data_IF_319304951871
#
_entry.id   IF_319304951871
#
_cell.length_a   1.000
_cell.length_b   1.000
_cell.length_c   1.000
_cell.angle_alpha   90.00
_cell.angle_beta   90.00
_cell.angle_gamma   90.00
#
_symmetry.space_group_name_H-M   'P 1'
#
loop_
_entity.id
_entity.type
_entity.pdbx_description
1 polymer ?
#
# COMPACT_ATOMS: atom_id res chain seq x y z
N UNK A 1 21.80 7.14 1.48
CA UNK A 1 21.19 8.74 2.03
C UNK A 1 20.03 9.15 2.48
N UNK A 2 20.75 9.76 3.70
CA UNK A 2 19.14 10.09 4.92
C UNK A 2 18.52 11.60 4.01
N UNK A 3 17.21 11.12 4.02
CA UNK A 3 16.07 12.11 3.38
C UNK A 3 16.32 13.10 3.88
N UNK A 4 16.35 14.38 2.90
CA UNK A 4 16.12 16.16 3.71
C UNK A 4 15.13 16.07 4.94
N UNK A 5 15.41 16.68 5.81
CA UNK A 5 14.15 17.26 7.20
C UNK A 5 12.73 17.74 6.87
N UNK A 6 12.94 18.31 5.48
CA UNK A 6 11.70 19.17 4.48
C UNK A 6 11.12 18.16 3.55
N UNK A 7 10.42 17.47 3.70
CA UNK A 7 9.96 16.58 2.27
C UNK A 7 9.01 17.11 2.28
N UNK A 8 8.25 17.38 1.26
CA UNK A 8 6.83 17.94 0.78
C UNK A 8 5.83 17.02 0.79
N UNK A 9 4.58 17.10 1.61
CA UNK A 9 3.43 15.99 1.48
C UNK A 9 3.22 15.93 0.49
N UNK A 10 3.28 16.51 -0.78
CA UNK A 10 3.26 15.63 -1.96
C UNK A 10 3.81 14.68 -2.83
N UNK A 11 4.68 14.04 -1.55
CA UNK A 11 5.08 12.82 -1.56
C UNK A 11 4.18 11.38 -1.69
N UNK A 12 3.34 11.78 -0.59
CA UNK A 12 2.27 11.38 0.07
C UNK A 12 1.46 10.95 -1.13
N UNK A 13 1.11 11.76 -1.77
CA UNK A 13 0.21 11.72 -2.58
C UNK A 13 0.48 10.86 -3.57
N UNK A 14 1.43 10.41 -4.15
CA UNK A 14 1.96 9.76 -5.33
C UNK A 14 2.02 8.17 -4.58
N UNK A 15 2.25 7.99 -3.73
CA UNK A 15 1.69 6.58 -2.70
C UNK A 15 0.33 5.73 -3.71
N UNK A 16 0.64 4.81 -4.19
CA UNK A 16 -0.50 4.20 -4.57
C UNK A 16 -1.87 3.38 -3.81
N UNK A 17 -1.47 3.35 -2.68
CA UNK A 17 -2.44 2.60 -1.88
C UNK A 17 -3.36 4.09 -1.34
N UNK A 18 -2.93 5.46 -1.50
CA UNK A 18 -3.27 6.56 -1.08
C UNK A 18 -4.56 6.95 -2.26
N UNK A 19 -3.70 6.87 -3.37
CA UNK A 19 -4.55 6.90 -4.81
C UNK A 19 -5.88 5.78 -5.34
N UNK A 20 -5.45 4.64 -4.15
CA UNK A 20 -6.40 3.87 -4.45
C UNK A 20 -7.84 3.97 -3.50
N UNK A 21 -6.98 4.25 -2.14
CA UNK A 21 -8.15 4.70 -1.16
C UNK A 21 -9.56 6.20 -1.50
N UNK A 22 -8.48 6.96 -2.48
CA UNK A 22 -8.86 7.67 -3.61
C UNK A 22 -10.06 7.59 -4.45
N UNK A 23 -9.88 6.68 -5.36
CA UNK A 23 -10.68 5.93 -6.18
C UNK A 23 -11.83 5.65 -5.57
N UNK A 24 -11.97 4.89 -4.68
CA UNK A 24 -12.92 4.20 -3.95
C UNK A 24 -14.13 4.93 -3.14
N UNK A 25 -13.05 6.33 -3.19
CA UNK A 25 -14.38 7.34 -2.72
C UNK A 25 -14.82 7.82 -3.60
N UNK A 26 -14.27 8.39 -5.17
CA UNK A 26 -14.98 8.88 -5.87
C UNK A 26 -15.82 7.77 -6.35
N UNK A 27 -15.44 6.34 -6.65
CA UNK A 27 -16.51 5.37 -6.95
C UNK A 27 -17.79 5.52 -5.74
N UNK A 28 -17.80 5.66 -4.42
CA UNK A 28 -18.76 5.81 -3.72
C UNK A 28 -19.65 6.97 -4.23
N UNK A 29 -18.97 7.89 -4.09
CA UNK A 29 -19.87 9.36 -4.64
C UNK A 29 -20.81 9.07 -5.69
N UNK A 30 -20.06 8.71 -6.93
CA UNK A 30 -20.39 8.07 -8.09
C UNK A 30 -21.95 7.30 -7.86
N UNK A 31 -21.79 6.13 -7.05
CA UNK A 31 -22.55 5.13 -6.53
C UNK A 31 -24.02 6.11 -6.00
N UNK A 32 -24.28 7.33 -5.47
CA UNK A 32 -25.44 7.91 -4.94
C UNK A 32 -25.46 8.11 -6.01
N UNK A 33 -25.22 8.89 -7.09
CA UNK A 33 -25.61 9.47 -8.58
C UNK A 33 -26.43 8.04 -8.95
N UNK A 34 -26.31 7.11 -9.17
CA UNK A 34 -26.78 5.65 -9.53
C UNK A 34 -28.13 5.48 -8.80
N UNK A 35 -28.05 5.32 -7.25
CA UNK A 35 -28.83 5.84 -6.27
C UNK A 35 -30.09 6.65 -6.74
N UNK A 36 -29.90 7.26 -6.85
CA UNK A 36 -30.59 8.58 -7.11
C UNK A 36 -31.28 8.36 -8.63
N UNK A 37 -30.74 7.94 -9.86
CA UNK A 37 -31.15 7.64 -11.24
C UNK A 37 -32.48 6.79 -11.13
N UNK A 38 -32.44 6.11 -9.92
CA UNK A 38 -33.84 4.58 -9.62
C UNK A 38 -34.56 5.19 -9.48
N UNK A 39 -34.66 6.49 -8.89
CA UNK A 39 -35.93 7.55 -8.96
C UNK A 39 -36.70 8.17 -10.08
N UNK A 40 -35.87 7.99 -11.05
CA UNK A 40 -36.71 8.38 -12.21
C UNK A 40 -37.26 7.34 -13.52
N UNK A 41 -37.75 7.54 -14.28
CA UNK A 41 -38.14 7.13 -15.23
C UNK A 41 -37.05 6.14 -15.88
N UNK A 42 -37.28 5.14 -15.99
CA UNK A 42 -36.32 3.80 -16.53
C UNK A 42 -36.83 3.81 -17.99
N UNK A 43 -35.78 4.25 -19.29
CA UNK A 43 -36.34 4.58 -20.53
C UNK A 43 -35.51 3.28 -21.36
N UNK A 44 -35.70 2.45 -21.63
CA UNK A 44 -35.47 1.36 -22.16
C UNK A 44 -35.83 0.98 -23.80
N UNK A 45 -35.40 0.88 -24.51
CA UNK A 45 -35.15 0.72 -26.05
C UNK A 45 -34.85 -0.62 -26.06
N UNK A 46 -35.75 -1.36 -26.73
CA UNK A 46 -35.97 -2.74 -27.36
C UNK A 46 -35.93 -3.20 -28.91
N UNK A 47 -35.04 -3.59 -29.91
CA UNK A 47 -35.11 -4.55 -31.23
C UNK A 47 -34.67 -5.81 -31.13
N UNK A 48 -35.57 -6.64 -32.00
CA UNK A 48 -35.12 -7.62 -32.44
C UNK A 48 -35.51 -7.72 -33.73
N UNK A 49 -34.57 -8.65 -34.19
CA UNK A 49 -34.34 -9.22 -35.85
C UNK A 49 -34.08 -10.24 -35.86
N UNK A 50 -35.16 -11.16 -36.53
CA UNK A 50 -34.66 -12.58 -36.76
C UNK A 50 -35.64 -13.44 -37.89
N UNK A 51 -35.56 -14.84 -37.64
CA UNK A 51 -36.48 -15.26 -38.71
C UNK A 51 -37.65 -15.71 -37.73
N UNK A 52 -39.12 -16.22 -38.60
CA UNK A 52 -40.25 -16.93 -37.65
C UNK A 52 -40.47 -17.96 -38.53
N UNK A 53 -40.75 -19.15 -38.02
CA UNK A 53 -41.66 -19.80 -39.46
C UNK A 53 -41.87 -21.18 -38.32
N UNK A 54 -43.24 -21.47 -39.10
CA UNK A 54 -44.18 -22.86 -37.82
C UNK A 54 -43.28 -24.08 -38.53
N UNK A 55 -42.82 -24.18 -39.32
CA UNK A 55 -41.96 -25.34 -39.89
C UNK A 55 -40.73 -25.14 -40.19
N UNK A 56 -39.77 -25.87 -39.67
CA UNK A 56 -38.14 -25.30 -39.92
C UNK A 56 -37.32 -25.63 -41.32
N UNK A 57 -37.92 -26.07 -42.09
CA UNK A 57 -37.55 -26.22 -43.47
C UNK A 57 -38.16 -24.92 -44.18
N UNK A 58 -39.20 -24.40 -43.67
CA UNK A 58 -39.84 -22.39 -44.23
C UNK A 58 -38.99 -21.95 -43.43
N UNK A 59 -38.20 -22.12 -42.81
CA UNK A 59 -37.25 -20.63 -42.11
C UNK A 59 -36.75 -19.56 -42.89
N UNK A 60 -35.98 -19.89 -44.06
CA UNK A 60 -35.50 -19.47 -45.40
C UNK A 60 -36.49 -19.00 -46.36
N UNK A 61 -37.35 -19.15 -46.53
CA UNK A 61 -38.26 -18.92 -47.76
C UNK A 61 -38.53 -17.33 -47.16
N UNK A 62 -39.12 -16.52 -48.41
CA UNK A 62 -39.70 -15.67 -48.36
C UNK A 62 -40.68 -15.15 -47.33
N UNK A 63 -40.64 -14.19 -46.54
CA UNK A 63 -41.85 -13.85 -45.83
C UNK A 63 -41.50 -14.58 -44.21
N UNK A 64 -40.36 -14.95 -43.94
CA UNK A 64 -39.90 -15.42 -42.41
C UNK A 64 -39.22 -14.38 -41.38
N UNK A 65 -39.18 -13.51 -42.45
CA UNK A 65 -38.06 -11.98 -41.45
C UNK A 65 -38.92 -11.06 -40.55
N UNK A 66 -38.74 -10.96 -39.47
CA UNK A 66 -39.45 -10.32 -38.57
C UNK A 66 -38.88 -9.68 -37.73
N UNK A 67 -38.71 -7.91 -37.35
CA UNK A 67 -38.38 -7.37 -37.04
C UNK A 67 -39.39 -6.66 -36.03
N UNK A 68 -38.75 -5.87 -34.91
CA UNK A 68 -39.50 -5.19 -34.16
C UNK A 68 -38.83 -4.21 -33.22
N UNK A 69 -39.55 -3.35 -32.97
CA UNK A 69 -38.40 -1.73 -32.29
C UNK A 69 -40.17 -1.58 -31.13
N UNK A 70 -39.51 -1.76 -29.79
CA UNK A 70 -39.74 -1.41 -28.69
C UNK A 70 -39.49 -0.72 -28.00
N UNK A 71 -40.45 0.53 -27.37
CA UNK A 71 -39.96 1.93 -26.00
C UNK A 71 -40.73 1.60 -25.17
N UNK A 72 -40.23 1.29 -24.10
CA UNK A 72 -40.19 0.85 -22.82
C UNK A 72 -39.96 1.74 -21.71
N UNK A 73 -41.21 2.37 -21.06
CA UNK A 73 -40.69 3.11 -19.96
C UNK A 73 -41.42 2.50 -18.52
N UNK A 74 -40.40 2.99 -17.49
CA UNK A 74 -40.96 2.17 -16.62
C UNK A 74 -40.86 3.21 -15.36
N UNK A 75 -41.63 3.65 -14.19
CA UNK A 75 -41.75 4.63 -13.13
C UNK A 75 -42.25 3.98 -12.02
N UNK A 76 -41.25 3.44 -10.73
CA UNK A 76 -42.26 3.04 -9.35
C UNK A 76 -42.88 4.85 -8.83
N UNK A 77 -44.17 4.21 -8.74
CA UNK A 77 -45.10 5.03 -8.14
C UNK A 77 -44.92 4.57 -6.25
N UNK A 78 -44.67 3.40 -6.31
CA UNK A 78 -45.07 3.32 -5.18
C UNK A 78 -44.12 2.00 -4.82
N UNK A 79 -43.35 2.25 -3.83
CA UNK A 79 -41.85 1.09 -3.65
C UNK A 79 -41.60 1.09 -2.42
N UNK A 80 -42.46 1.80 -1.43
CA UNK A 80 -42.87 1.78 0.27
C UNK A 80 -41.01 2.36 0.85
N UNK A 81 -40.57 3.60 -0.14
CA UNK A 81 -39.29 4.02 0.65
C UNK A 81 -37.94 3.42 0.11
N UNK A 82 -38.35 2.52 -0.40
CA UNK A 82 -37.22 1.29 -0.84
C UNK A 82 -35.97 2.29 -1.89
N UNK A 83 -36.20 3.12 -2.70
CA UNK A 83 -35.20 3.97 -3.59
C UNK A 83 -34.69 5.02 -2.61
N UNK A 84 -35.53 5.46 -1.72
CA UNK A 84 -34.77 6.48 -0.51
C UNK A 84 -33.89 6.07 0.29
N UNK A 85 -34.17 4.39 0.62
CA UNK A 85 -33.34 3.91 1.59
C UNK A 85 -32.05 3.41 0.42
N UNK A 86 -31.77 3.24 -0.52
CA UNK A 86 -30.67 3.10 -1.27
C UNK A 86 -30.10 4.47 -1.43
N UNK A 87 -30.57 5.71 -1.68
CA UNK A 87 -29.85 6.41 -1.55
C UNK A 87 -29.24 7.06 -0.43
N UNK A 88 -29.64 6.71 0.73
CA UNK A 88 -29.52 6.57 2.34
C UNK A 88 -28.45 5.52 2.75
N UNK A 89 -28.33 4.70 2.04
CA UNK A 89 -27.30 3.27 1.84
C UNK A 89 -26.02 4.05 1.23
N UNK A 90 -26.00 4.15 -0.13
CA UNK A 90 -25.07 4.93 -0.75
C UNK A 90 -24.28 5.89 -0.19
N UNK A 91 -24.63 6.78 0.49
CA UNK A 91 -24.96 7.83 1.07
C UNK A 91 -23.56 7.64 2.48
N UNK A 92 -24.05 6.86 2.93
CA UNK A 92 -23.36 5.61 4.17
C UNK A 92 -22.10 5.26 3.81
N UNK A 93 -22.05 4.25 2.40
CA UNK A 93 -21.18 4.13 1.90
C UNK A 93 -20.07 5.11 1.74
N UNK A 94 -20.77 6.10 1.16
CA UNK A 94 -19.67 7.42 0.77
C UNK A 94 -18.77 7.72 1.98
N UNK A 95 -19.37 8.04 2.44
CA UNK A 95 -19.15 8.13 4.14
C UNK A 95 -17.78 7.45 4.83
N UNK A 96 -18.40 6.10 4.88
CA UNK A 96 -17.49 4.57 4.83
C UNK A 96 -15.98 4.77 4.14
N UNK A 97 -15.92 5.40 2.95
CA UNK A 97 -14.81 5.50 1.77
C UNK A 97 -14.05 6.40 2.49
N UNK A 98 -14.85 7.49 2.44
CA UNK A 98 -14.04 9.07 3.30
C UNK A 98 -13.50 8.58 4.29
N UNK A 99 -13.87 7.85 5.39
CA UNK A 99 -13.14 7.83 6.78
C UNK A 99 -12.54 6.57 6.35
N UNK A 100 -12.11 5.90 5.55
CA UNK A 100 -10.85 5.17 4.88
C UNK A 100 -9.83 6.07 3.99
N UNK A 101 -10.49 6.65 3.24
CA UNK A 101 -9.46 7.17 2.88
C UNK A 101 -8.44 8.30 3.82
N UNK A 102 -9.29 8.96 4.44
CA UNK A 102 -8.50 9.49 5.95
C UNK A 102 -7.75 8.52 6.79
N UNK A 103 -8.01 7.54 6.74
CA UNK A 103 -7.26 6.75 7.56
C UNK A 103 -6.38 6.35 7.10
N UNK A 104 -6.05 5.99 5.78
CA UNK A 104 -5.31 5.86 4.95
C UNK A 104 -3.62 6.67 4.61
N UNK A 105 -4.40 8.15 4.87
CA UNK A 105 -3.45 9.30 4.86
C UNK A 105 -2.99 9.07 6.07
N UNK A 106 -3.67 8.99 7.20
CA UNK A 106 -3.26 9.04 8.92
C UNK A 106 -1.72 7.84 8.91
N UNK A 107 -2.19 6.74 8.34
CA UNK A 107 -1.65 5.24 8.35
C UNK A 107 0.32 5.47 7.33
N UNK A 108 -0.32 6.14 6.56
CA UNK A 108 1.03 6.78 5.60
C UNK A 108 1.72 7.65 6.03
N UNK A 109 1.11 8.87 6.98
CA UNK A 109 2.37 9.63 7.84
C UNK A 109 2.74 8.70 9.09
N UNK A 110 1.87 7.81 9.76
CA UNK A 110 2.27 7.28 10.83
C UNK A 110 3.72 6.19 10.12
N UNK A 111 3.63 5.61 9.29
CA UNK A 111 4.61 4.93 8.59
C UNK A 111 6.34 5.48 8.18
N UNK A 112 6.03 6.86 7.48
CA UNK A 112 7.15 7.38 6.93
C UNK A 112 7.81 7.99 8.78
N UNK A 113 6.91 8.53 9.39
CA UNK A 113 7.51 9.01 10.74
C UNK A 113 7.99 8.19 11.25
N UNK A 114 7.71 6.44 11.19
CA UNK A 114 8.40 5.49 12.33
C UNK A 114 9.43 5.20 11.48
N UNK A 115 9.37 5.49 10.16
CA UNK A 115 10.60 4.50 9.33
C UNK A 115 11.61 5.82 9.49
N UNK A 116 11.35 7.03 9.48
CA UNK A 116 12.82 8.20 9.99
C UNK A 116 13.26 8.01 11.06
N UNK A 117 12.49 7.71 12.03
CA UNK A 117 13.09 7.33 13.61
C UNK A 117 13.40 6.59 13.97
N UNK A 118 13.40 5.20 13.05
CA UNK A 118 14.27 3.95 13.01
C UNK A 118 15.30 4.18 11.96
N UNK A 119 15.56 4.14 11.49
CA UNK A 119 16.23 4.67 10.25
C UNK A 119 17.30 5.99 10.85
N UNK A 120 17.48 6.75 11.77
CA UNK A 120 18.16 7.86 12.80
C UNK A 120 18.18 6.73 14.06
N UNK A 121 17.65 6.14 14.41
CA UNK A 121 18.31 5.21 15.75
C UNK A 121 18.99 4.31 15.34
N UNK A 122 18.78 3.91 14.66
CA UNK A 122 19.74 2.47 13.86
C UNK A 122 21.21 2.88 13.41
N UNK A 123 20.94 4.17 12.78
CA UNK A 123 22.41 4.83 12.28
C UNK A 123 23.07 5.09 13.60
N UNK A 124 22.51 5.65 14.09
CA UNK A 124 23.46 6.19 15.81
C UNK A 124 24.21 4.58 16.64
N UNK A 125 23.01 3.98 16.87
CA UNK A 125 23.64 2.20 17.31
C UNK A 125 24.61 1.78 16.23
N UNK A 126 24.23 2.12 14.98
CA UNK A 126 25.28 1.22 14.17
C UNK A 126 26.57 2.23 14.53
N UNK A 127 26.92 3.01 14.53
CA UNK A 127 27.88 4.26 14.91
C UNK A 127 28.69 4.02 15.98
N UNK A 128 27.72 3.30 17.13
CA UNK A 128 28.15 3.27 18.63
C UNK A 128 28.90 1.37 18.84
N UNK A 129 28.24 0.68 17.90
CA UNK A 129 28.51 -0.83 17.66
C UNK A 129 30.28 -0.62 16.96
N UNK A 130 29.73 0.14 15.96
CA UNK A 130 31.30 0.32 15.33
C UNK A 130 32.33 1.05 16.38
N UNK A 131 32.28 1.54 17.41
CA UNK A 131 33.46 2.15 18.54
C UNK A 131 33.66 0.62 18.81
N UNK A 132 32.55 -0.11 19.29
CA UNK A 132 32.50 -1.14 20.17
C UNK A 132 33.71 -2.27 19.71
N UNK A 133 33.18 -2.28 18.11
CA UNK A 133 34.00 -3.56 17.50
C UNK A 133 35.54 -2.74 17.43
N UNK A 134 35.98 -2.14 16.66
CA UNK A 134 36.98 -1.16 17.07
C UNK A 134 37.94 -1.34 18.50
N UNK A 135 37.37 -0.99 19.32
CA UNK A 135 37.88 -1.19 20.50
C UNK A 135 38.16 -2.88 21.36
N UNK A 136 37.48 -3.64 21.02
CA UNK A 136 37.50 -5.36 20.93
C UNK A 136 38.44 -5.84 19.89
N UNK A 137 38.48 -5.17 18.63
CA UNK A 137 39.67 -5.34 17.80
C UNK A 137 41.03 -5.07 18.36
N UNK A 138 41.48 -3.86 18.95
CA UNK A 138 42.86 -3.55 19.28
C UNK A 138 42.77 -3.83 20.82
N UNK A 139 41.76 -4.84 21.26
CA UNK A 139 42.26 -5.47 22.74
C UNK A 139 42.59 -6.59 22.31
N UNK A 140 42.03 -7.61 21.24
CA UNK A 140 42.11 -8.78 20.92
C UNK A 140 43.71 -8.56 20.03
N UNK A 141 44.29 -7.90 19.54
CA UNK A 141 45.34 -7.17 19.05
C UNK A 141 46.51 -7.60 19.89
N UNK A 142 46.13 -6.72 20.89
CA UNK A 142 47.49 -7.10 22.36
C UNK A 142 47.29 -7.80 22.86
N UNK A 143 45.83 -8.89 23.05
CA UNK A 143 45.92 -9.89 23.67
C UNK A 143 47.31 -11.12 22.91
N UNK A 144 47.00 -10.61 21.71
CA UNK A 144 47.73 -11.99 20.62
C UNK A 144 49.08 -11.52 20.53
N UNK A 145 49.81 -10.50 20.76
CA UNK A 145 51.15 -10.15 20.32
C UNK A 145 51.28 -10.29 21.82
N UNK A 146 50.33 -10.09 23.27
CA UNK A 146 51.64 -10.24 24.63
C UNK A 146 51.73 -11.87 24.93
N UNK A 147 50.27 -12.34 23.89
CA UNK A 147 50.15 -14.37 23.67
C UNK A 147 51.57 -14.64 23.14
N UNK A 148 51.77 -14.35 21.88
CA UNK A 148 53.28 -14.47 21.14
C UNK A 148 54.43 -14.17 21.61
N UNK A 149 54.36 -13.18 22.42
CA UNK A 149 55.60 -12.74 23.08
C UNK A 149 55.44 -13.65 24.67
N UNK A 150 54.80 -14.73 25.11
CA UNK A 150 54.91 -15.22 25.96
C UNK A 150 54.36 -14.67 27.53
N UNK A 151 54.18 -13.17 27.54
CA UNK A 151 52.93 -12.18 28.70
C UNK A 151 51.90 -13.02 29.14
N UNK A 152 51.06 -13.65 28.09
CA UNK A 152 49.64 -13.85 28.67
C UNK A 152 49.54 -14.86 28.44
N UNK A 153 48.58 -15.70 28.55
CA UNK A 153 47.99 -17.39 28.58
C UNK A 153 46.93 -17.16 26.80
N UNK A 154 47.41 -18.63 26.50
CA UNK A 154 45.83 -18.21 25.59
C UNK A 154 44.43 -18.50 25.81
N UNK A 155 44.10 -18.47 27.01
CA UNK A 155 43.29 -18.28 27.74
C UNK A 155 42.69 -16.62 27.42
N UNK A 156 43.32 -15.26 27.68
CA UNK A 156 43.43 -14.61 27.50
C UNK A 156 43.14 -13.63 26.26
N UNK A 157 43.77 -14.52 24.89
CA UNK A 157 43.71 -14.28 23.50
C UNK A 157 42.29 -14.48 23.10
N UNK A 158 41.64 -16.11 23.93
CA UNK A 158 40.33 -16.38 23.22
C UNK A 158 39.49 -15.70 23.58
N UNK A 159 39.69 -15.44 24.89
CA UNK A 159 38.35 -14.37 25.38
C UNK A 159 38.30 -12.75 24.54
N UNK A 160 39.72 -12.53 24.79
CA UNK A 160 39.20 -11.17 23.88
C UNK A 160 38.88 -11.64 22.39
N UNK A 161 39.23 -12.58 21.82
CA UNK A 161 38.82 -12.94 20.45
C UNK A 161 37.17 -13.53 20.34
N UNK A 162 36.73 -14.14 21.35
CA UNK A 162 35.35 -13.87 21.77
C UNK A 162 34.30 -12.65 21.84
N UNK A 163 34.79 -11.61 22.36
CA UNK A 163 34.47 -10.23 22.70
C UNK A 163 34.37 -9.34 20.91
N UNK A 164 35.55 -9.48 20.36
CA UNK A 164 35.41 -9.09 19.08
C UNK A 164 34.28 -9.78 17.95
N UNK A 165 34.32 -11.02 18.21
CA UNK A 165 33.94 -11.98 17.61
C UNK A 165 32.25 -11.39 18.39
N UNK A 166 31.62 -11.70 18.70
CA UNK A 166 31.04 -10.70 19.46
C UNK A 166 30.14 -10.08 19.00
N UNK A 167 30.91 -8.77 19.15
CA UNK A 167 31.28 -7.06 18.92
C UNK A 167 30.64 -7.19 17.60
N UNK A 168 31.36 -8.01 16.67
CA UNK A 168 31.32 -7.99 15.51
C UNK A 168 30.03 -8.36 14.76
N UNK A 169 29.33 -9.51 15.35
CA UNK A 169 28.42 -9.76 15.23
C UNK A 169 26.99 -8.70 15.58
N UNK A 170 27.15 -8.15 15.99
CA UNK A 170 26.19 -7.05 16.84
C UNK A 170 26.42 -6.01 15.86
N UNK A 171 27.40 -5.06 15.43
CA UNK A 171 27.55 -4.50 14.62
C UNK A 171 27.15 -4.56 13.23
N UNK A 172 27.32 -6.21 12.40
CA UNK A 172 26.70 -6.36 11.47
C UNK A 172 24.98 -6.89 11.04
N UNK A 173 24.81 -6.99 12.89
CA UNK A 173 23.51 -7.44 12.61
C UNK A 173 22.59 -5.76 12.53
N UNK A 174 23.00 -4.39 13.45
CA UNK A 174 22.93 -3.24 13.43
C UNK A 174 22.33 -2.60 12.17
N UNK A 175 24.04 -3.04 11.20
CA UNK A 175 24.07 -2.32 9.93
C UNK A 175 22.88 -3.08 9.14
N UNK A 176 22.43 -3.66 9.13
CA UNK A 176 21.54 -5.03 8.46
C UNK A 176 20.05 -3.92 9.02
N UNK A 177 19.79 -3.27 10.09
CA UNK A 177 18.71 -3.38 10.66
C UNK A 177 18.46 -1.99 9.90
N UNK A 178 20.04 -1.09 9.67
CA UNK A 178 19.49 0.35 9.27
C UNK A 178 19.32 0.19 7.66
N UNK A 179 20.00 -0.62 7.08
CA UNK A 179 19.84 -0.84 5.56
C UNK A 179 17.99 -1.18 4.95
N UNK A 180 17.94 -2.00 6.13
CA UNK A 180 16.06 -2.38 6.37
C UNK A 180 15.65 -0.88 6.41
N UNK A 181 15.85 -0.73 7.57
CA UNK A 181 15.05 0.79 7.67
C UNK A 181 15.00 1.84 6.52
N UNK A 182 15.80 2.12 5.24
CA UNK A 182 16.29 3.00 4.71
C UNK A 182 15.58 1.91 3.94
N UNK A 183 15.71 1.33 3.36
CA UNK A 183 14.57 0.63 2.04
C UNK A 183 12.84 0.49 2.79
N UNK A 184 12.98 0.56 3.96
CA UNK A 184 11.28 0.99 4.31
C UNK A 184 10.86 2.74 4.28
N UNK A 185 11.66 3.29 4.75
CA UNK A 185 11.55 4.79 4.24
C UNK A 185 11.38 4.90 2.67
N UNK A 186 11.87 4.39 1.88
CA UNK A 186 12.25 4.56 0.67
C UNK A 186 10.80 3.78 -0.05
N UNK A 187 9.98 2.65 0.44
CA UNK A 187 8.57 2.05 0.25
C UNK A 187 7.66 2.62 0.84
N UNK A 188 7.61 3.35 2.09
CA UNK A 188 6.87 4.30 2.83
C UNK A 188 6.63 5.69 2.19
N UNK A 189 7.83 6.48 1.65
CA UNK A 189 7.60 7.77 0.45
C UNK A 189 6.92 7.10 -0.82
N UNK A 190 6.75 5.71 -1.26
CA UNK A 190 6.08 5.83 -2.41
C UNK A 190 6.86 5.15 -4.26
N UNK A 191 8.26 4.84 -3.11
CA UNK A 191 9.05 4.35 -4.20
C UNK A 191 9.97 5.44 -4.94
N UNK A 192 9.48 6.52 -4.95
CA UNK A 192 9.84 7.82 -5.79
C UNK A 192 10.84 8.83 -5.00
N UNK A 193 11.90 8.94 -4.56
CA UNK A 193 12.48 10.53 -4.21
C UNK A 193 13.68 10.24 -5.29
N UNK A 194 13.70 11.18 -6.20
CA UNK A 194 15.08 11.99 -6.97
C UNK A 194 15.81 12.80 -6.21
N UNK A 195 17.31 12.43 -5.69
CA UNK A 195 18.35 13.43 -4.89
C UNK A 195 18.08 15.08 -6.35
N UNK A 196 17.49 15.91 -6.06
CA UNK A 196 17.83 17.33 -6.70
C UNK A 196 19.04 17.49 -6.33
#
# INVERSE_FOLDING_TARGET
PIPPANMPSSLLESRPDIKEAEQIMIAANANIGVAKAALFPNIVLTANFGRESAELKNIDKTGSDIWGIGLGLTLPIFDSGRAQTRVSQATAKQKQALSYYESSIQNAFKEVNNAIVSLKEYTEQENDLKLTQDAAKKAMDIASNRYKAGYSSYLEYLDAQRVYNDASIAYIQKRQLRLMASVELFKSLGGSWSTQ
#
